data_IF_262329427821
#
_entry.id   IF_262329427821
#
_cell.length_a   1.000
_cell.length_b   1.000
_cell.length_c   1.000
_cell.angle_alpha   90.00
_cell.angle_beta   90.00
_cell.angle_gamma   90.00
#
_symmetry.space_group_name_H-M   'P 1'
#
loop_
_entity.id
_entity.type
_entity.pdbx_description
1 polymer ?
#
# COMPACT_ATOMS: atom_id res chain seq x y z
N UNK A 1 -9.90 -42.62 -12.31
CA UNK A 1 -9.99 -41.30 -12.98
C UNK A 1 -9.19 -40.09 -12.43
N UNK A 2 -9.09 -39.55 -13.90
CA UNK A 2 -8.04 -38.69 -13.82
C UNK A 2 -9.15 -37.66 -12.82
N UNK A 3 -8.60 -37.01 -12.08
CA UNK A 3 -9.55 -35.90 -11.37
C UNK A 3 -9.41 -34.55 -12.17
N UNK A 4 -9.74 -33.61 -12.80
CA UNK A 4 -10.05 -32.53 -13.96
C UNK A 4 -9.03 -31.36 -13.11
N UNK A 5 -8.41 -31.02 -13.78
CA UNK A 5 -7.19 -29.76 -13.33
C UNK A 5 -7.77 -28.68 -12.97
N UNK A 6 -8.78 -28.18 -13.94
CA UNK A 6 -10.05 -27.48 -13.86
C UNK A 6 -11.20 -27.26 -13.70
N UNK A 7 -12.41 -26.43 -12.64
CA UNK A 7 -13.04 -26.48 -12.75
C UNK A 7 -13.96 -26.92 -13.72
N UNK A 8 -15.42 -27.17 -13.83
CA UNK A 8 -16.12 -27.27 -15.00
C UNK A 8 -16.72 -25.76 -15.55
N UNK A 9 -16.84 -25.66 -16.75
CA UNK A 9 -16.93 -24.53 -17.67
C UNK A 9 -17.85 -23.17 -16.69
N UNK A 10 -18.90 -23.65 -16.41
CA UNK A 10 -19.88 -22.25 -15.55
C UNK A 10 -18.58 -22.04 -14.26
N UNK A 11 -18.14 -22.58 -13.40
CA UNK A 11 -17.24 -22.32 -12.55
C UNK A 11 -16.32 -21.30 -12.96
N UNK A 12 -15.69 -21.85 -14.05
CA UNK A 12 -14.51 -21.17 -14.54
C UNK A 12 -14.80 -19.61 -14.94
N UNK A 13 -16.21 -19.63 -15.90
CA UNK A 13 -16.70 -18.53 -15.52
C UNK A 13 -16.78 -17.49 -14.70
N UNK A 14 -17.24 -17.96 -13.45
CA UNK A 14 -17.75 -17.46 -12.59
C UNK A 14 -16.61 -16.86 -11.64
N UNK A 15 -15.27 -17.93 -11.53
CA UNK A 15 -14.03 -17.21 -11.18
C UNK A 15 -13.55 -16.19 -11.99
N UNK A 16 -13.60 -15.98 -13.72
CA UNK A 16 -13.09 -15.29 -14.44
C UNK A 16 -13.60 -13.60 -14.00
N UNK A 17 -15.04 -13.94 -13.86
CA UNK A 17 -15.57 -12.73 -13.81
C UNK A 17 -15.53 -12.20 -12.01
N UNK A 18 -15.38 -12.74 -11.16
CA UNK A 18 -14.71 -12.43 -10.05
C UNK A 18 -13.07 -11.86 -9.67
N UNK A 19 -12.70 -12.26 -11.19
CA UNK A 19 -11.26 -11.39 -11.28
C UNK A 19 -10.26 -12.31 -11.54
N UNK A 20 -10.00 -13.81 -11.43
CA UNK A 20 -9.50 -14.87 -11.78
C UNK A 20 -9.23 -15.56 -12.85
N UNK A 21 -7.96 -15.01 -13.37
CA UNK A 21 -7.55 -15.45 -14.74
C UNK A 21 -7.45 -16.72 -15.15
N UNK A 22 -8.00 -17.86 -16.20
CA UNK A 22 -7.77 -18.84 -16.69
C UNK A 22 -6.41 -19.70 -16.29
N UNK A 23 -5.60 -18.95 -16.66
CA UNK A 23 -4.08 -19.63 -16.19
C UNK A 23 -3.93 -19.70 -14.40
N UNK A 24 -5.17 -19.05 -13.84
CA UNK A 24 -4.79 -19.24 -11.88
C UNK A 24 -6.08 -20.37 -11.65
N UNK A 25 -6.44 -20.86 -12.10
CA UNK A 25 -7.83 -21.78 -11.96
C UNK A 25 -7.67 -23.07 -11.78
N UNK A 26 -6.13 -23.41 -11.63
CA UNK A 26 -6.10 -24.58 -11.19
C UNK A 26 -6.44 -25.31 -9.49
N UNK A 27 -6.57 -26.13 -9.06
CA UNK A 27 -6.76 -27.05 -8.08
C UNK A 27 -5.66 -26.11 -7.03
N UNK A 28 -4.33 -26.32 -7.24
CA UNK A 28 -3.64 -26.05 -6.22
C UNK A 28 -3.42 -24.01 -6.40
N UNK A 29 -3.63 -23.61 -7.41
CA UNK A 29 -4.09 -21.90 -7.59
C UNK A 29 -4.91 -21.63 -6.20
N UNK A 30 -6.10 -22.42 -6.64
CA UNK A 30 -7.39 -22.28 -6.00
C UNK A 30 -7.00 -22.81 -4.69
N UNK A 31 -6.39 -23.45 -3.92
CA UNK A 31 -6.14 -23.71 -2.76
C UNK A 31 -5.21 -22.83 -2.19
N UNK A 32 -4.35 -21.95 -2.38
CA UNK A 32 -3.36 -21.06 -2.34
C UNK A 32 -4.43 -19.39 -2.42
N UNK A 33 -5.41 -19.81 -3.06
CA UNK A 33 -6.62 -19.36 -2.75
C UNK A 33 -7.18 -18.79 -1.41
N UNK A 34 -7.03 -20.22 -0.53
CA UNK A 34 -8.05 -20.17 0.72
C UNK A 34 -7.13 -19.00 1.78
N UNK A 35 -7.99 -19.30 2.79
CA UNK A 35 -7.79 -18.34 4.30
C UNK A 35 -7.11 -19.49 4.88
N UNK A 36 -6.68 -19.89 5.84
CA UNK A 36 -5.87 -20.65 6.80
C UNK A 36 -7.25 -21.42 7.40
N UNK A 37 -7.64 -22.37 6.74
CA UNK A 37 -8.43 -23.61 6.89
C UNK A 37 -7.69 -24.66 7.07
N UNK A 38 -8.09 -25.55 8.56
CA UNK A 38 -7.36 -26.60 9.00
C UNK A 38 -7.50 -27.61 8.04
N UNK A 39 -6.08 -27.67 7.46
CA UNK A 39 -5.97 -28.08 6.14
C UNK A 39 -6.47 -29.74 5.83
N UNK A 40 -7.39 -30.68 7.05
CA UNK A 40 -8.04 -31.92 6.44
C UNK A 40 -9.44 -31.69 6.31
N UNK A 41 -9.89 -30.23 6.15
CA UNK A 41 -11.61 -29.55 5.91
C UNK A 41 -11.22 -29.76 4.02
N UNK A 42 -9.78 -29.03 3.68
CA UNK A 42 -9.56 -29.08 2.58
C UNK A 42 -9.30 -30.15 1.49
N UNK A 43 -8.85 -31.28 2.25
CA UNK A 43 -8.22 -32.54 1.69
C UNK A 43 -9.46 -33.77 1.15
N UNK A 44 -9.22 -33.62 -0.15
CA UNK A 44 -9.92 -34.74 -0.66
C UNK A 44 -11.20 -33.56 -1.91
N UNK A 45 -11.09 -32.78 -1.40
CA UNK A 45 -12.00 -31.77 -2.32
C UNK A 45 -12.00 -31.49 -4.00
N UNK A 46 -12.39 -31.92 -4.56
CA UNK A 46 -12.44 -31.34 -5.98
C UNK A 46 -12.51 -30.27 -6.57
N UNK A 47 -11.76 -30.10 -7.59
CA UNK A 47 -11.27 -28.52 -7.97
C UNK A 47 -12.74 -27.86 -8.38
N UNK A 48 -13.94 -28.62 -8.33
CA UNK A 48 -15.41 -27.69 -8.86
C UNK A 48 -15.64 -27.44 -7.07
N UNK A 49 -15.53 -28.48 -6.37
CA UNK A 49 -16.06 -27.91 -4.68
C UNK A 49 -14.61 -26.60 -4.14
N UNK A 50 -13.83 -26.69 -4.52
CA UNK A 50 -13.02 -25.59 -4.36
C UNK A 50 -13.31 -24.35 -4.72
N UNK A 51 -13.54 -23.83 -6.16
CA UNK A 51 -13.99 -23.03 -7.07
C UNK A 51 -15.34 -22.54 -5.98
N UNK A 52 -15.94 -23.47 -6.01
CA UNK A 52 -17.49 -23.11 -5.40
C UNK A 52 -17.38 -22.47 -3.75
N UNK A 53 -16.10 -23.09 -3.16
CA UNK A 53 -16.36 -22.67 -1.65
C UNK A 53 -15.28 -21.50 -1.95
N UNK A 54 -14.39 -21.35 -2.67
CA UNK A 54 -13.63 -20.18 -3.03
C UNK A 54 -14.36 -18.70 -3.03
N UNK A 55 -15.16 -19.06 -4.44
CA UNK A 55 -16.42 -18.22 -4.76
C UNK A 55 -17.57 -17.66 -3.88
N UNK A 56 -17.94 -18.70 -2.75
CA UNK A 56 -19.05 -18.06 -1.53
C UNK A 56 -18.16 -17.79 -0.79
N UNK A 57 -16.49 -18.02 -0.36
CA UNK A 57 -15.66 -16.82 0.88
C UNK A 57 -15.43 -15.61 0.00
N UNK A 58 -15.39 -15.56 -1.39
CA UNK A 58 -15.57 -14.39 -1.87
C UNK A 58 -16.63 -13.37 -1.89
N UNK A 59 -17.84 -14.01 -2.11
CA UNK A 59 -18.94 -13.32 -1.63
C UNK A 59 -19.41 -12.91 -0.42
N UNK A 60 -18.55 -13.43 0.27
CA UNK A 60 -18.98 -13.11 1.80
C UNK A 60 -17.67 -12.50 2.67
N UNK A 61 -16.86 -11.90 1.79
CA UNK A 61 -15.82 -10.86 1.99
C UNK A 61 -14.59 -11.45 2.85
N UNK A 62 -15.00 -12.87 3.12
CA UNK A 62 -13.72 -13.42 4.18
C UNK A 62 -12.82 -13.63 3.15
N UNK A 63 -12.55 -14.27 1.90
CA UNK A 63 -11.58 -13.77 0.89
C UNK A 63 -12.02 -12.49 0.31
N UNK A 64 -11.00 -11.33 -0.41
CA UNK A 64 -10.64 -10.68 -0.83
C UNK A 64 -9.80 -10.81 -1.72
N UNK A 65 -10.31 -10.87 -3.22
CA UNK A 65 -9.66 -10.56 -4.57
C UNK A 65 -9.06 -9.72 -4.78
N UNK A 66 -7.46 -9.27 -4.87
CA UNK A 66 -6.83 -8.56 -6.03
C UNK A 66 -7.78 -7.35 -6.72
N UNK A 67 -8.14 -6.56 -6.94
CA UNK A 67 -9.10 -5.50 -7.53
C UNK A 67 -8.29 -5.01 -8.05
N UNK A 68 -8.21 -4.56 -9.39
CA UNK A 68 -7.10 -3.83 -10.08
C UNK A 68 -8.35 -2.63 -9.83
N UNK A 69 -7.49 -1.12 -9.62
CA UNK A 69 -8.36 0.14 -9.56
C UNK A 69 -7.12 1.25 -9.82
N UNK A 70 -7.53 2.02 -10.91
CA UNK A 70 -6.93 3.22 -11.27
C UNK A 70 -7.21 4.31 -9.78
N UNK A 71 -8.23 4.17 -9.03
CA UNK A 71 -8.26 5.15 -7.71
C UNK A 71 -8.27 4.26 -6.28
N UNK A 72 -7.65 3.50 -6.54
CA UNK A 72 -6.80 2.98 -5.16
C UNK A 72 -6.69 3.52 -4.02
N UNK A 73 -5.87 4.33 -4.01
CA UNK A 73 -5.58 5.63 -2.86
C UNK A 73 -6.43 6.68 -2.94
N UNK A 74 -7.21 6.58 -3.90
CA UNK A 74 -8.42 8.41 -3.81
C UNK A 74 -9.11 8.09 -2.93
N UNK A 75 -9.79 7.23 -2.49
CA UNK A 75 -11.24 6.82 -1.46
C UNK A 75 -10.64 5.98 -0.35
N UNK A 76 -9.78 6.49 0.20
CA UNK A 76 -9.52 5.94 1.69
C UNK A 76 -9.94 6.31 2.59
N UNK A 77 -10.46 5.43 3.49
CA UNK A 77 -10.75 5.87 5.14
C UNK A 77 -9.53 6.66 5.84
N UNK A 78 -9.73 7.60 6.84
CA UNK A 78 -9.04 8.53 7.84
C UNK A 78 -8.72 7.15 8.47
N UNK A 79 -7.42 7.20 9.19
CA UNK A 79 -6.62 6.18 9.70
C UNK A 79 -6.16 5.13 8.38
N UNK A 80 -6.18 5.28 7.40
CA UNK A 80 -5.41 4.37 6.96
C UNK A 80 -3.86 4.58 6.77
N UNK A 81 -3.07 3.43 6.90
CA UNK A 81 -1.97 3.63 6.77
C UNK A 81 -1.87 2.52 5.37
N UNK A 82 -1.11 3.22 4.14
CA UNK A 82 -1.27 1.71 3.07
C UNK A 82 0.63 1.91 2.36
N UNK A 83 1.16 0.92 2.21
CA UNK A 83 2.21 0.41 1.73
C UNK A 83 2.20 0.75 0.38
N UNK A 84 3.00 0.87 -0.58
CA UNK A 84 3.09 1.11 -1.73
C UNK A 84 4.10 0.80 -2.72
N UNK A 85 4.85 -0.05 -3.99
CA UNK A 85 6.01 -0.01 -4.66
C UNK A 85 5.83 0.31 -5.86
N UNK A 86 6.73 0.73 -5.85
CA UNK A 86 7.25 1.47 -7.07
C UNK A 86 8.11 0.97 -7.99
N UNK A 87 8.86 0.61 -9.39
CA UNK A 87 9.60 0.69 -9.85
C UNK A 87 10.48 1.73 -10.57
N UNK A 88 9.56 2.47 -11.13
CA UNK A 88 10.40 4.12 -11.49
C UNK A 88 9.52 5.09 -10.63
N UNK A 89 10.29 6.46 -11.28
CA UNK A 89 10.00 7.74 -10.23
C UNK A 89 8.77 8.30 -11.18
N UNK A 90 8.43 7.56 -12.79
CA UNK A 90 6.93 7.73 -13.29
C UNK A 90 5.97 7.26 -12.40
N UNK A 91 5.83 6.14 -12.21
CA UNK A 91 5.26 4.89 -10.76
C UNK A 91 4.99 5.72 -9.69
N UNK A 92 5.79 6.39 -9.16
CA UNK A 92 5.54 7.46 -7.82
C UNK A 92 4.59 8.45 -8.17
N UNK A 93 4.92 9.24 -9.47
CA UNK A 93 4.02 10.55 -9.91
C UNK A 93 2.58 10.03 -10.24
N UNK A 94 2.81 8.92 -11.23
CA UNK A 94 1.08 8.60 -11.36
C UNK A 94 0.17 7.92 -10.38
N UNK A 95 0.65 7.80 -9.56
CA UNK A 95 0.26 7.69 -7.99
C UNK A 95 -0.18 8.64 -6.95
N UNK A 96 0.93 9.31 -6.77
CA UNK A 96 0.98 10.57 -5.61
C UNK A 96 0.21 11.98 -6.23
N UNK A 97 0.49 12.12 -7.41
CA UNK A 97 -0.25 13.42 -8.30
C UNK A 97 -1.41 13.42 -8.07
N UNK A 98 -2.47 12.56 -8.56
CA UNK A 98 -3.83 12.48 -8.48
C UNK A 98 -4.40 12.11 -6.68
N UNK A 99 -3.49 11.28 -5.85
CA UNK A 99 -3.59 11.48 -4.27
C UNK A 99 -3.86 12.75 -3.64
N UNK A 100 -2.40 13.68 -3.72
CA UNK A 100 -2.16 14.96 -3.29
C UNK A 100 -3.38 15.84 -4.03
N UNK A 101 -3.47 15.77 -5.34
CA UNK A 101 -4.65 16.70 -6.03
C UNK A 101 -5.69 16.71 -5.24
N UNK A 102 -6.51 15.13 -4.99
CA UNK A 102 -7.56 15.27 -4.26
C UNK A 102 -7.74 15.94 -2.95
N UNK A 103 -6.66 15.52 -1.93
CA UNK A 103 -6.52 15.62 -0.76
C UNK A 103 -6.42 17.40 -0.61
N UNK A 104 -5.86 17.94 -1.64
CA UNK A 104 -5.77 19.84 -2.16
C UNK A 104 -7.07 19.78 -1.80
N UNK A 105 -8.16 19.59 -3.00
CA UNK A 105 -9.69 19.41 -3.31
C UNK A 105 -10.84 19.35 -2.10
N UNK A 106 -10.24 18.66 -1.12
CA UNK A 106 -11.00 18.09 -0.26
C UNK A 106 -10.42 18.90 1.37
N UNK A 107 -10.59 20.11 0.85
CA UNK A 107 -9.39 21.06 1.95
C UNK A 107 -8.75 19.71 3.26
N UNK A 108 -7.73 19.30 2.80
CA UNK A 108 -6.80 18.64 3.57
C UNK A 108 -5.42 18.97 3.53
N UNK A 109 -4.81 19.26 4.72
CA UNK A 109 -3.20 19.27 4.51
C UNK A 109 -2.55 18.08 4.16
N UNK A 110 -1.78 18.02 3.21
CA UNK A 110 -0.84 17.58 2.42
C UNK A 110 0.47 17.85 2.66
N UNK A 111 1.19 16.48 2.95
CA UNK A 111 2.73 16.61 3.12
C UNK A 111 3.71 15.34 2.27
N UNK A 112 3.96 15.60 1.55
CA UNK A 112 4.95 14.78 0.58
C UNK A 112 6.63 14.76 1.00
N UNK A 113 6.84 13.74 1.78
CA UNK A 113 8.57 13.26 1.59
C UNK A 113 9.09 12.60 1.11
N UNK A 114 9.60 13.34 -0.18
CA UNK A 114 10.21 12.93 -1.29
C UNK A 114 11.72 12.23 -1.03
N UNK A 115 12.13 11.32 -1.84
CA UNK A 115 13.40 10.34 -2.13
C UNK A 115 14.05 10.14 -3.12
N UNK A 116 14.06 9.58 -4.15
CA UNK A 116 14.33 9.27 -5.01
C UNK A 116 13.63 10.20 -6.19
N UNK A 117 12.34 11.07 -6.13
CA UNK A 117 11.85 12.18 -6.18
C UNK A 117 12.94 13.43 -5.96
N UNK A 118 12.96 14.33 -6.37
CA UNK A 118 13.45 15.76 -6.12
C UNK A 118 12.21 16.72 -5.64
N UNK A 119 12.76 17.57 -4.99
CA UNK A 119 11.23 18.49 -4.73
C UNK A 119 10.76 19.27 -5.88
N UNK A 120 11.67 19.65 -6.65
CA UNK A 120 11.35 20.38 -8.01
C UNK A 120 10.88 19.09 -9.26
N UNK A 121 11.08 17.86 -9.13
CA UNK A 121 10.02 16.91 -9.70
C UNK A 121 9.18 17.24 -9.16
N UNK A 122 8.71 16.81 -8.46
CA UNK A 122 7.47 16.62 -7.91
C UNK A 122 6.64 17.64 -7.39
N UNK A 123 7.41 19.07 -7.28
CA UNK A 123 6.31 20.33 -7.74
C UNK A 123 6.23 20.85 -9.54
N UNK A 124 6.68 19.87 -10.02
CA UNK A 124 6.50 20.19 -11.42
C UNK A 124 5.59 19.41 -11.95
N UNK A 125 5.17 17.92 -10.82
CA UNK A 125 4.36 17.12 -11.99
C UNK A 125 3.22 17.86 -11.39
N UNK A 126 3.04 18.18 -10.17
CA UNK A 126 1.88 18.23 -9.48
C UNK A 126 1.58 19.70 -10.17
N UNK A 127 1.89 20.96 -10.14
CA UNK A 127 1.75 22.01 -10.72
C UNK A 127 1.01 21.84 -12.93
N UNK A 128 1.40 20.75 -13.20
CA UNK A 128 1.02 20.57 -14.40
C UNK A 128 -0.75 19.72 -13.62
N UNK A 129 -1.20 19.41 -13.07
CA UNK A 129 -2.59 18.17 -12.09
C UNK A 129 -3.03 19.68 -11.75
N UNK A 130 -2.48 20.65 -10.72
CA UNK A 130 -3.21 21.48 -10.34
C UNK A 130 -2.75 22.75 -10.40
N UNK A 131 -3.51 23.65 -10.98
CA UNK A 131 -3.00 25.24 -11.39
C UNK A 131 -2.57 26.14 -10.69
N UNK A 132 -3.25 25.97 -9.35
CA UNK A 132 -3.54 27.52 -8.23
C UNK A 132 -2.84 26.51 -7.05
N UNK A 133 -1.05 25.08 -7.46
CA UNK A 133 -0.36 25.07 -6.88
C UNK A 133 0.36 25.68 -5.05
N UNK A 134 0.88 26.95 -6.06
CA UNK A 134 1.44 27.84 -5.65
C UNK A 134 0.43 28.57 -4.54
N UNK A 135 -0.61 28.82 -4.55
CA UNK A 135 -1.38 29.30 -3.39
C UNK A 135 -1.52 28.19 -2.21
N UNK A 136 -1.54 27.30 -2.73
CA UNK A 136 -1.36 25.52 -1.49
C UNK A 136 -0.33 25.45 -1.05
N UNK A 137 1.11 25.25 -1.49
CA UNK A 137 2.12 25.68 -1.08
C UNK A 137 2.18 27.39 -0.18
N UNK A 138 1.91 28.09 -0.51
CA UNK A 138 2.23 29.63 0.18
C UNK A 138 1.55 29.73 1.54
N UNK A 139 0.00 29.13 1.37
CA UNK A 139 -0.45 28.89 3.10
C UNK A 139 -0.44 27.54 3.72
N UNK A 140 1.13 26.59 3.22
CA UNK A 140 1.09 25.80 4.03
C UNK A 140 0.36 24.48 3.83
N UNK A 141 -0.73 24.59 2.91
CA UNK A 141 -1.65 23.43 2.62
C UNK A 141 -1.16 22.09 2.08
N UNK A 142 -0.13 22.39 1.11
CA UNK A 142 1.08 21.35 0.38
C UNK A 142 2.56 21.92 1.21
N UNK A 143 3.05 20.67 1.51
CA UNK A 143 4.42 20.87 1.95
C UNK A 143 5.26 20.03 0.88
N UNK A 144 6.31 19.66 -0.12
CA UNK A 144 6.81 19.01 -0.39
C UNK A 144 8.40 19.13 0.30
N UNK A 145 8.94 18.52 0.66
CA UNK A 145 10.09 17.78 1.60
C UNK A 145 10.98 16.71 1.21
N UNK A 146 12.40 17.02 1.19
CA UNK A 146 13.31 16.11 1.56
C UNK A 146 12.98 14.92 2.27
N UNK A 147 12.76 13.46 2.23
CA UNK A 147 12.81 12.87 3.32
C UNK A 147 13.38 13.08 4.87
N UNK A 148 14.92 13.47 4.60
CA UNK A 148 16.16 13.59 5.28
C UNK A 148 15.29 14.56 6.15
N UNK A 149 14.97 15.63 5.80
CA UNK A 149 14.20 16.79 7.11
C UNK A 149 13.29 15.89 8.14
N UNK A 150 12.61 15.02 7.61
CA UNK A 150 11.65 14.51 8.22
C UNK A 150 12.63 13.54 9.62
N UNK A 151 13.06 12.15 8.57
CA UNK A 151 13.54 11.06 9.05
C UNK A 151 15.00 10.85 9.62
N UNK A 152 15.69 11.65 9.27
CA UNK A 152 17.25 11.95 10.11
C UNK A 152 17.57 13.23 10.77
N UNK A 153 18.55 12.96 11.71
CA UNK A 153 19.20 14.30 12.15
C UNK A 153 20.27 15.02 11.13
N UNK A 154 20.27 16.08 11.47
CA UNK A 154 21.66 17.01 10.71
C UNK A 154 22.78 16.27 10.29
N UNK A 155 23.07 15.33 11.07
CA UNK A 155 24.21 14.54 10.58
C UNK A 155 24.25 13.34 9.91
N UNK A 156 22.41 13.28 9.23
CA UNK A 156 22.36 12.22 8.91
C UNK A 156 21.89 10.66 9.86
N UNK A 157 21.63 10.53 10.38
CA UNK A 157 21.13 9.39 11.18
C UNK A 157 20.16 9.67 11.42
N UNK A 158 19.33 8.04 11.37
CA UNK A 158 18.14 8.18 11.67
C UNK A 158 17.43 8.70 12.93
N UNK A 159 16.64 9.38 13.09
CA UNK A 159 16.38 9.91 14.22
C UNK A 159 15.67 8.87 15.13
N UNK A 160 15.30 8.78 16.40
CA UNK A 160 14.71 7.70 17.29
C UNK A 160 13.28 7.61 16.76
N UNK A 161 12.68 6.28 16.74
CA UNK A 161 11.26 5.74 16.23
C UNK A 161 10.91 6.52 17.34
N UNK A 162 10.69 6.80 18.61
CA UNK A 162 9.64 7.75 19.59
C UNK A 162 9.60 9.30 19.02
N UNK A 163 10.68 9.63 18.46
CA UNK A 163 10.29 11.29 17.75
C UNK A 163 10.10 11.12 16.45
N UNK A 164 10.12 10.31 15.68
CA UNK A 164 9.43 10.23 14.54
C UNK A 164 7.95 10.12 14.81
N UNK A 165 7.37 9.25 15.13
CA UNK A 165 6.53 8.92 15.74
C UNK A 165 5.69 10.36 16.35
N UNK A 166 5.97 10.95 17.52
CA UNK A 166 5.45 12.25 17.95
C UNK A 166 5.11 12.92 16.41
N UNK A 167 6.77 13.13 15.98
CA UNK A 167 6.39 14.68 14.90
C UNK A 167 5.19 13.99 13.94
N UNK A 168 5.15 13.19 13.81
CA UNK A 168 4.14 12.59 12.78
C UNK A 168 2.47 13.09 13.20
N UNK A 169 2.60 12.40 14.10
CA UNK A 169 1.41 12.91 14.87
C UNK A 169 0.83 13.86 15.51
N UNK A 170 2.52 15.20 15.57
CA UNK A 170 2.02 16.54 15.76
C UNK A 170 1.13 17.22 14.55
N UNK A 171 2.08 16.58 12.96
CA UNK A 171 1.44 17.17 11.55
C UNK A 171 0.06 16.77 11.90
N UNK A 172 -0.42 15.59 11.90
CA UNK A 172 -2.12 15.65 12.11
C UNK A 172 -2.89 16.44 12.93
N UNK A 173 -2.43 16.71 13.84
CA UNK A 173 -2.62 17.46 14.89
C UNK A 173 -2.96 19.07 14.78
N UNK A 174 -1.87 19.58 14.44
CA UNK A 174 -1.45 20.72 13.61
C UNK A 174 -2.80 20.94 12.32
N UNK A 175 -2.64 20.13 11.56
CA UNK A 175 -4.13 20.09 10.39
C UNK A 175 -5.05 20.66 10.45
N UNK A 176 -5.61 19.53 11.88
CA UNK A 176 -6.57 19.55 12.35
C UNK A 176 -7.03 20.97 13.19
N UNK A 177 -5.92 21.53 13.97
CA UNK A 177 -5.98 23.30 14.38
C UNK A 177 -5.83 24.55 13.35
N UNK A 178 -5.50 24.04 12.51
CA UNK A 178 -5.39 25.06 11.33
C UNK A 178 -6.99 24.89 10.24
N UNK A 179 -7.69 23.96 11.05
CA UNK A 179 -8.94 24.31 10.17
C UNK A 179 -9.00 23.23 8.70
N UNK A 180 -8.03 22.21 8.52
CA UNK A 180 -8.22 21.10 7.73
C UNK A 180 -8.80 19.75 8.23
N UNK A 181 -9.70 19.32 7.15
CA UNK A 181 -10.35 17.87 7.39
C UNK A 181 -9.23 16.71 7.89
N UNK A 182 -8.41 17.33 7.70
CA UNK A 182 -7.25 15.62 8.15
C UNK A 182 -5.50 15.74 7.59
N UNK A 183 -4.85 15.09 7.63
CA UNK A 183 -3.64 15.42 6.96
C UNK A 183 -3.60 13.78 6.22
N UNK A 184 -3.32 14.31 4.93
CA UNK A 184 -3.07 13.18 3.92
C UNK A 184 -1.41 13.32 3.24
N UNK A 185 -0.40 12.46 3.82
CA UNK A 185 1.02 12.38 3.71
C UNK A 185 1.49 11.22 2.71
N UNK A 186 2.50 11.45 2.28
CA UNK A 186 3.01 10.29 1.83
C UNK A 186 4.79 9.88 2.00
N UNK A 187 5.28 9.24 2.11
CA UNK A 187 6.98 9.26 2.58
C UNK A 187 8.03 8.21 1.87
N UNK A 188 8.71 8.73 1.48
CA UNK A 188 9.58 7.93 0.61
C UNK A 188 10.55 6.85 1.59
N UNK A 189 10.48 5.55 1.28
CA UNK A 189 11.45 5.29 2.25
C UNK A 189 12.54 4.54 1.55
N UNK A 190 13.01 5.13 0.15
CA UNK A 190 14.23 4.60 -0.64
C UNK A 190 15.34 5.00 0.18
N UNK A 191 15.65 5.68 1.12
CA UNK A 191 16.95 5.76 2.29
C UNK A 191 17.12 4.50 2.70
N UNK A 192 15.88 3.60 3.50
CA UNK A 192 16.63 2.48 3.80
C UNK A 192 17.40 1.44 2.88
N UNK A 193 18.32 1.10 3.32
CA UNK A 193 19.83 0.59 2.54
C UNK A 193 20.50 -0.32 3.03
N UNK A 194 20.39 -1.00 4.39
CA UNK A 194 20.77 -1.17 5.70
C UNK A 194 20.08 -2.08 6.68
N UNK A 195 20.20 -3.40 6.83
CA UNK A 195 19.50 -3.99 7.92
C UNK A 195 19.57 -2.71 9.24
N UNK A 196 20.23 -1.96 9.91
CA UNK A 196 20.26 -1.50 11.04
C UNK A 196 19.21 0.05 10.87
N UNK A 197 19.22 0.55 9.63
CA UNK A 197 17.78 1.41 9.56
C UNK A 197 17.05 0.98 8.99
N UNK A 198 17.13 -0.27 8.07
CA UNK A 198 15.51 -1.34 8.10
C UNK A 198 15.21 -1.17 9.79
N UNK A 199 15.58 -1.74 10.98
CA UNK A 199 15.08 -2.22 11.64
C UNK A 199 14.73 -0.89 12.73
N UNK A 200 15.71 0.38 12.76
CA UNK A 200 14.83 1.22 13.28
C UNK A 200 13.51 2.27 12.77
N UNK A 201 13.66 1.87 10.99
CA UNK A 201 12.45 2.21 10.68
C UNK A 201 11.24 1.38 11.19
N UNK A 202 11.22 0.27 10.60
CA UNK A 202 10.02 -1.02 11.18
C UNK A 202 9.65 -0.81 12.47
N UNK A 203 10.72 -0.44 13.79
CA UNK A 203 10.55 0.31 15.30
C UNK A 203 9.53 1.65 14.71
N UNK A 204 9.55 2.33 13.96
CA UNK A 204 9.13 3.59 13.80
C UNK A 204 7.61 3.19 13.25
N UNK A 205 7.39 2.41 11.43
CA UNK A 205 6.28 1.53 11.47
C UNK A 205 5.52 1.08 12.48
N UNK A 206 5.40 1.02 13.26
CA UNK A 206 5.01 -0.08 14.09
C UNK A 206 4.19 0.96 15.40
N UNK A 207 5.37 1.86 15.88
CA UNK A 207 4.64 3.45 16.08
C UNK A 207 3.66 4.30 15.32
N UNK A 208 4.20 4.70 14.50
CA UNK A 208 3.08 5.97 13.19
C UNK A 208 1.59 4.71 13.14
N UNK A 209 1.60 3.56 12.72
CA UNK A 209 0.49 2.79 12.15
C UNK A 209 -0.40 3.42 13.84
N UNK A 210 0.03 3.17 15.06
CA UNK A 210 -0.87 3.76 16.27
C UNK A 210 -1.43 4.73 16.31
N UNK A 211 -1.01 5.88 15.92
CA UNK A 211 -0.59 7.44 15.69
C UNK A 211 -1.85 7.62 14.63
N UNK A 212 -1.63 6.89 13.61
CA UNK A 212 -2.34 7.28 12.63
C UNK A 212 -3.73 6.62 12.71
N UNK A 213 -4.04 5.19 12.80
CA UNK A 213 -5.29 4.76 13.41
C UNK A 213 -6.41 5.91 14.46
N UNK A 214 -5.36 6.52 15.61
CA UNK A 214 -6.81 6.99 15.96
C UNK A 214 -6.31 8.75 15.75
N UNK A 215 -6.07 9.14 14.59
CA UNK A 215 -6.03 10.72 14.05
C UNK A 215 -6.67 10.66 12.91
N UNK A 216 -7.22 11.98 12.17
CA UNK A 216 -7.53 12.25 11.02
C UNK A 216 -5.81 12.03 9.96
N UNK A 217 -5.52 11.17 9.98
CA UNK A 217 -4.62 11.27 9.13
C UNK A 217 -4.92 9.62 7.97
N UNK A 218 -4.50 9.76 6.69
CA UNK A 218 -3.79 8.74 5.89
C UNK A 218 -2.70 9.20 5.72
N UNK A 219 -2.06 7.98 5.46
CA UNK A 219 -0.34 8.02 5.17
C UNK A 219 0.07 6.74 3.78
N UNK A 220 0.37 6.87 2.70
CA UNK A 220 1.03 6.33 1.77
C UNK A 220 2.42 6.04 2.22
N UNK A 221 3.09 5.22 2.60
CA UNK A 221 4.59 4.89 2.33
C UNK A 221 5.24 4.17 1.50
N UNK A 222 5.80 4.89 0.33
CA UNK A 222 6.46 4.41 -0.70
C UNK A 222 7.63 3.67 -0.89
N UNK A 223 7.99 2.38 -1.40
CA UNK A 223 9.14 1.76 -1.12
C UNK A 223 9.31 1.52 -2.51
N UNK A 224 11.16 1.52 -2.44
CA UNK A 224 11.10 0.76 -3.95
C UNK A 224 11.44 -0.39 -4.14
N UNK A 225 10.64 -1.16 -5.13
CA UNK A 225 10.25 -2.55 -5.35
C UNK A 225 11.28 -3.35 -5.06
N UNK A 226 12.52 -3.08 -5.19
CA UNK A 226 13.90 -3.58 -4.52
C UNK A 226 13.78 -3.91 -3.33
N UNK A 227 13.35 -2.57 -2.72
CA UNK A 227 13.43 -2.75 -0.64
C UNK A 227 12.30 -4.05 -0.67
N UNK A 228 11.00 -4.71 -1.17
CA UNK A 228 10.49 -5.60 -0.97
C UNK A 228 11.13 -6.72 -0.11
N UNK A 229 12.38 -6.88 -0.70
CA UNK A 229 13.34 -8.05 -0.47
C UNK A 229 14.29 -7.63 1.08
N UNK A 230 14.29 -6.06 1.11
CA UNK A 230 15.04 -5.84 2.36
C UNK A 230 14.17 -6.00 3.74
N UNK A 231 13.07 -5.78 3.33
CA UNK A 231 11.92 -5.32 4.74
C UNK A 231 11.43 -6.34 5.40
N UNK A 232 11.52 -7.72 4.51
CA UNK A 232 10.64 -8.75 4.91
C UNK A 232 9.29 -8.60 4.79
N UNK A 233 8.31 -8.70 3.97
CA UNK A 233 7.23 -9.06 3.63
C UNK A 233 6.19 -8.69 4.23
N UNK A 234 6.56 -10.11 5.19
CA UNK A 234 5.29 -10.27 6.57
C UNK A 234 5.67 -8.88 7.91
N UNK A 235 7.03 -8.20 7.80
CA UNK A 235 6.68 -7.17 8.75
C UNK A 235 6.26 -5.89 8.39
N UNK A 236 6.17 -5.77 6.60
CA UNK A 236 5.38 -4.35 6.28
C UNK A 236 3.74 -4.70 6.46
N UNK A 237 3.12 -5.94 6.03
CA UNK A 237 2.02 -6.11 6.28
C UNK A 237 1.43 -5.96 7.57
N UNK A 238 2.04 -6.64 8.88
CA UNK A 238 1.74 -6.13 10.10
C UNK A 238 1.65 -4.81 9.69
N UNK A 239 2.46 -3.81 10.01
CA UNK A 239 2.13 -2.50 10.24
C UNK A 239 1.25 -1.60 9.09
N UNK A 240 0.84 -2.37 8.15
CA UNK A 240 0.37 -1.45 7.27
C UNK A 240 -1.70 -1.98 6.60
N UNK A 241 -2.40 -1.39 7.17
CA UNK A 241 -3.45 -2.19 6.63
C UNK A 241 -4.29 -2.46 5.78
N UNK A 242 -3.25 -1.88 4.53
CA UNK A 242 -3.85 -2.26 2.68
C UNK A 242 -2.36 -2.06 2.45
N UNK A 243 -2.38 -2.96 1.36
CA UNK A 243 -0.71 -3.21 0.30
C UNK A 243 -1.30 -2.42 -1.33
N UNK A 244 -0.46 -2.36 -1.83
CA UNK A 244 -1.11 -2.04 -3.12
C UNK A 244 0.40 -2.04 -3.99
N UNK A 245 0.27 -3.03 -5.33
CA UNK A 245 1.25 -3.34 -5.95
C UNK A 245 1.44 -3.21 -7.24
N UNK A 246 2.06 -2.14 -8.25
CA UNK A 246 1.87 -2.00 -9.66
C UNK A 246 2.59 -3.55 -10.26
N UNK A 247 1.12 -3.94 -11.06
CA UNK A 247 1.88 -5.25 -12.38
C UNK A 247 1.22 -4.88 -13.04
N UNK A 248 1.47 -4.33 -14.10
CA UNK A 248 0.82 -3.50 -15.39
C UNK A 248 -0.45 -2.50 -14.33
N UNK A 249 -1.21 -3.09 -14.17
CA UNK A 249 -2.45 -2.43 -12.76
C UNK A 249 -2.66 -2.01 -11.49
N UNK A 250 -3.28 -1.25 -11.17
CA UNK A 250 -2.66 -0.85 -9.49
C UNK A 250 -3.30 -1.62 -8.94
N UNK A 251 -3.36 -2.89 -8.04
CA UNK A 251 -3.94 -4.02 -7.33
C UNK A 251 -3.80 -3.78 -5.94
N UNK A 252 -5.34 -3.54 -5.40
CA UNK A 252 -6.62 -3.64 -3.89
C UNK A 252 -5.77 -4.94 -3.33
N UNK A 253 -5.03 -5.25 -2.38
CA UNK A 253 -4.65 -6.08 -1.62
C UNK A 253 -5.94 -5.77 0.13
N UNK A 254 -6.90 -7.08 0.77
CA UNK A 254 -7.36 -6.77 1.64
C UNK A 254 -7.17 -7.75 2.56
N UNK A 255 -6.84 -8.77 2.29
CA UNK A 255 -6.57 -10.15 3.20
C UNK A 255 -5.39 -9.95 4.41
N UNK A 256 -5.67 -10.95 5.27
CA UNK A 256 -4.70 -10.93 6.02
C UNK A 256 -3.70 -12.09 5.39
N UNK A 257 -3.71 -12.24 4.18
CA UNK A 257 -2.51 -13.46 3.74
C UNK A 257 -1.55 -13.01 3.14
N UNK A 258 -0.41 -13.06 4.81
CA UNK A 258 1.24 -12.53 4.64
C UNK A 258 1.63 -13.33 3.12
N UNK A 259 1.35 -14.81 3.56
CA UNK A 259 2.17 -16.18 2.46
C UNK A 259 2.02 -15.48 0.72
N UNK A 260 0.37 -14.98 0.52
CA UNK A 260 0.62 -14.73 -0.96
C UNK A 260 1.11 -13.11 -1.51
N UNK A 261 1.07 -12.29 -0.50
CA UNK A 261 1.56 -10.87 -0.81
C UNK A 261 3.29 -11.19 -0.64
N UNK A 262 3.71 -12.11 0.45
CA UNK A 262 5.78 -12.99 0.31
C UNK A 262 5.21 -13.93 -1.55
N UNK A 263 4.45 -14.15 -1.60
CA UNK A 263 4.99 -14.59 -3.43
C UNK A 263 4.79 -13.34 -4.24
N UNK A 264 4.17 -12.22 -4.00
CA UNK A 264 3.92 -11.37 -4.93
C UNK A 264 5.88 -10.88 -4.57
N UNK A 265 6.02 -10.78 -3.55
CA UNK A 265 7.48 -9.92 -3.58
C UNK A 265 8.41 -10.33 -4.02
N UNK A 266 8.46 -12.06 -3.60
CA UNK A 266 9.59 -12.63 -4.08
C UNK A 266 9.35 -12.84 -5.84
N UNK A 267 8.21 -12.23 -6.28
CA UNK A 267 8.45 -12.24 -7.76
C UNK A 267 8.91 -10.93 -8.23
N UNK A 268 8.87 -9.50 -7.57
CA UNK A 268 9.28 -8.52 -7.45
C UNK A 268 11.08 -8.35 -7.59
N UNK A 269 11.53 -9.58 -6.94
CA UNK A 269 12.93 -9.44 -6.43
C UNK A 269 13.61 -10.10 -7.49
N UNK A 270 13.18 -11.30 -8.44
CA UNK A 270 13.48 -12.21 -9.58
C UNK A 270 13.22 -11.15 -10.60
N UNK A 271 12.99 -9.96 -10.82
CA UNK A 271 12.59 -9.47 -12.08
C UNK A 271 13.72 -8.19 -11.98
#
# INVERSE_FOLDING_TARGET
MNASRYPNASLRQKLFVAGIPEAEQTLDALMSRMPDLDSPLLQGLSVDMMAELLLYLISKGVVTLPKASDKALLDLPWGSHVCQFYDSKQDQLDMLVPYFKQGLERNEACAWLVGDLTIDEARHALSVAVPDLADYIARGQMQIVHYSEFYTDPNGTVKAPEQLSYQFAAMGSSAKAEGYAGLRASGSVSWVKDPESMSRFMAYETRVNVAIQNARIMAVCTYPAKAAALCGCRELIHNHGNIFVKRGEWVHDKSKDAERIEAVFASLASA
#
